data_IF_957791538198
#
_entry.id   IF_957791538198
#
_cell.length_a   1.000
_cell.length_b   1.000
_cell.length_c   1.000
_cell.angle_alpha   90.00
_cell.angle_beta   90.00
_cell.angle_gamma   90.00
#
_symmetry.space_group_name_H-M   'P 1'
#
loop_
_entity.id
_entity.type
_entity.pdbx_description
1 polymer ?
#
# COMPACT_ATOMS: atom_id res chain seq x y z
N UNK A 1 18.91 -7.85 20.81
CA UNK A 1 18.85 -6.73 19.81
C UNK A 1 17.80 -6.56 19.40
N UNK A 2 16.69 -5.66 19.85
CA UNK A 2 15.21 -5.62 19.23
C UNK A 2 15.50 -5.23 17.57
N UNK A 3 14.07 -6.51 17.06
CA UNK A 3 14.14 -6.32 15.63
C UNK A 3 12.73 -5.83 15.70
N UNK A 4 12.72 -4.09 15.30
CA UNK A 4 12.19 -3.16 15.19
C UNK A 4 11.10 -3.69 13.70
N UNK A 5 11.54 -4.52 12.85
CA UNK A 5 11.21 -4.47 11.34
C UNK A 5 10.03 -5.42 11.57
N UNK A 6 10.25 -6.45 12.53
CA UNK A 6 9.09 -7.60 13.45
C UNK A 6 8.00 -7.36 13.68
N UNK A 7 8.44 -5.85 14.38
CA UNK A 7 7.20 -5.34 15.88
C UNK A 7 6.73 -4.31 13.99
N UNK A 8 7.06 -3.62 13.38
CA UNK A 8 6.06 -2.97 12.39
C UNK A 8 5.49 -3.75 11.34
N UNK A 9 5.95 -4.71 11.18
CA UNK A 9 5.13 -5.93 10.18
C UNK A 9 4.06 -6.17 10.77
N UNK A 10 3.79 -6.66 12.36
CA UNK A 10 3.09 -7.20 13.26
C UNK A 10 1.55 -6.31 13.12
N UNK A 11 2.28 -4.66 13.59
CA UNK A 11 0.97 -3.80 13.20
C UNK A 11 0.73 -3.51 11.79
N UNK A 12 1.74 -3.65 10.95
CA UNK A 12 1.18 -3.28 9.61
C UNK A 12 -0.19 -4.13 9.01
N UNK A 13 0.41 -5.57 8.95
CA UNK A 13 -0.61 -6.96 8.86
C UNK A 13 -2.28 -6.43 9.22
N UNK A 14 -2.14 -5.99 11.04
CA UNK A 14 -3.17 -5.84 11.58
C UNK A 14 -4.00 -4.44 10.37
N UNK A 15 -3.11 -3.52 10.13
CA UNK A 15 -3.73 -2.47 9.41
C UNK A 15 -4.32 -2.92 7.86
N UNK A 16 -3.79 -3.90 7.25
CA UNK A 16 -4.15 -4.83 6.07
C UNK A 16 -5.24 -5.72 6.23
N UNK A 17 -4.89 -6.48 6.95
CA UNK A 17 -6.57 -7.00 7.43
C UNK A 17 -7.72 -6.31 7.83
N UNK A 18 -7.50 -5.40 8.18
CA UNK A 18 -9.02 -4.37 8.61
C UNK A 18 -9.18 -3.48 7.34
N UNK A 19 -8.55 -2.88 6.61
CA UNK A 19 -8.96 -2.78 5.35
C UNK A 19 -9.37 -3.72 4.46
N UNK A 20 -8.83 -4.61 4.35
CA UNK A 20 -9.45 -5.61 3.54
C UNK A 20 -10.79 -6.54 4.10
N UNK A 21 -11.09 -6.24 5.27
CA UNK A 21 -12.58 -6.55 5.73
C UNK A 21 -13.40 -5.27 5.63
N UNK A 22 -13.06 -3.99 5.97
CA UNK A 22 -13.96 -2.90 5.27
C UNK A 22 -14.07 -3.01 4.09
N UNK A 23 -13.53 -3.70 3.23
CA UNK A 23 -13.57 -3.38 1.43
C UNK A 23 -14.38 -4.49 0.89
N UNK A 24 -14.49 -5.68 2.15
CA UNK A 24 -15.31 -6.81 1.80
C UNK A 24 -14.69 -7.93 1.00
N UNK A 25 -13.17 -7.82 1.23
CA UNK A 25 -12.80 -9.44 0.54
C UNK A 25 -12.04 -10.07 1.32
N UNK A 26 -12.03 -11.10 0.35
CA UNK A 26 -11.69 -12.72 1.20
C UNK A 26 -10.49 -12.42 1.60
N UNK A 27 -10.77 -13.27 2.98
CA UNK A 27 -9.26 -12.91 3.70
C UNK A 27 -8.02 -13.57 3.40
N UNK A 28 -8.53 -14.89 3.14
CA UNK A 28 -7.15 -15.53 2.54
C UNK A 28 -6.16 -15.05 1.78
N UNK A 29 -6.68 -14.51 0.32
CA UNK A 29 -6.20 -14.37 -0.51
C UNK A 29 -5.28 -12.71 -0.15
N UNK A 30 -6.39 -12.46 0.36
CA UNK A 30 -6.11 -10.53 0.84
C UNK A 30 -4.80 -10.83 2.08
N UNK A 31 -4.75 -11.81 2.89
CA UNK A 31 -3.65 -11.97 3.83
C UNK A 31 -2.28 -12.32 3.05
N UNK A 32 -2.18 -13.42 2.02
CA UNK A 32 -1.20 -13.73 1.31
C UNK A 32 -0.83 -12.61 0.60
N UNK A 33 -1.37 -11.58 -0.02
CA UNK A 33 -1.04 -10.66 -0.63
C UNK A 33 -0.41 -9.44 0.02
N UNK A 34 -0.78 -9.30 1.51
CA UNK A 34 -0.23 -8.74 2.28
C UNK A 34 1.01 -9.14 2.70
N UNK A 35 1.23 -10.43 2.60
CA UNK A 35 2.75 -10.55 3.17
C UNK A 35 3.65 -10.48 2.13
N UNK A 36 2.86 -10.51 0.62
CA UNK A 36 4.17 -10.41 -0.75
C UNK A 36 4.10 -9.07 -0.38
N UNK A 37 3.55 -8.19 0.00
CA UNK A 37 3.74 -6.88 -0.40
C UNK A 37 4.80 -6.40 1.06
N UNK A 38 4.19 -6.70 2.14
CA UNK A 38 5.87 -6.62 3.11
C UNK A 38 7.20 -7.70 2.85
N UNK A 39 7.02 -8.38 2.31
CA UNK A 39 8.58 -8.53 1.64
C UNK A 39 8.97 -8.16 0.21
N UNK A 40 8.34 -7.79 0.23
CA UNK A 40 8.82 -6.12 -1.41
C UNK A 40 9.25 -5.44 -0.49
N UNK A 41 8.11 -4.49 0.85
CA UNK A 41 8.62 -3.79 1.10
C UNK A 41 10.05 -4.14 1.76
N UNK A 42 10.57 -4.87 2.34
CA UNK A 42 11.91 -5.61 3.13
C UNK A 42 12.93 -5.46 2.35
N UNK A 43 12.47 -5.97 1.04
CA UNK A 43 13.43 -5.63 0.05
C UNK A 43 14.67 -5.19 -0.10
N UNK A 44 15.67 -5.95 0.08
CA UNK A 44 17.40 -5.23 0.13
C UNK A 44 17.44 -4.66 -1.35
N UNK A 45 17.85 -3.29 -1.90
CA UNK A 45 18.58 -2.28 -0.62
C UNK A 45 17.71 -1.46 -0.86
N UNK A 46 16.85 -1.38 -0.02
CA UNK A 46 16.09 -0.03 0.28
C UNK A 46 16.17 0.74 1.49
N UNK A 47 16.83 1.75 1.46
CA UNK A 47 17.41 2.92 2.54
C UNK A 47 15.77 3.57 2.86
N UNK A 48 15.41 4.09 2.15
CA UNK A 48 14.71 5.30 2.57
C UNK A 48 13.08 4.74 2.46
N UNK A 49 12.96 3.98 1.14
CA UNK A 49 11.30 3.06 0.78
C UNK A 49 10.64 2.10 1.42
N UNK A 50 11.21 1.60 2.90
CA UNK A 50 10.95 0.77 3.26
C UNK A 50 9.87 0.55 4.50
N UNK A 51 9.80 0.01 5.26
CA UNK A 51 8.46 -0.85 6.17
C UNK A 51 8.06 0.21 7.16
N UNK A 52 9.13 0.93 7.50
CA UNK A 52 9.08 2.36 8.51
C UNK A 52 8.48 3.45 7.13
N UNK A 53 9.08 3.88 6.37
CA UNK A 53 8.19 4.92 5.37
C UNK A 53 7.05 4.39 5.23
N UNK A 54 6.50 3.12 4.70
CA UNK A 54 5.36 2.67 4.65
C UNK A 54 4.20 3.06 6.20
N UNK A 55 4.90 2.62 7.17
CA UNK A 55 4.22 2.88 8.34
C UNK A 55 4.29 4.37 8.21
N UNK A 56 5.02 5.58 7.93
CA UNK A 56 4.83 6.46 8.50
C UNK A 56 3.37 7.17 7.91
N UNK A 57 3.82 6.65 6.60
CA UNK A 57 2.61 7.16 5.28
C UNK A 57 1.25 6.51 5.60
N UNK A 58 1.25 5.57 6.11
CA UNK A 58 -0.07 5.16 6.60
C UNK A 58 -0.57 5.69 8.59
N UNK A 59 0.06 6.05 8.95
CA UNK A 59 0.03 6.97 10.34
C UNK A 59 -0.65 8.04 9.69
N UNK A 60 0.25 8.93 9.18
CA UNK A 60 -0.49 10.28 8.22
C UNK A 60 -2.34 10.36 8.01
N UNK A 61 -2.41 8.96 7.23
CA UNK A 61 -3.78 8.72 6.86
C UNK A 61 -4.57 8.27 7.76
N UNK A 62 -3.98 7.80 8.58
CA UNK A 62 -4.95 7.61 10.12
C UNK A 62 -5.43 9.05 10.47
N UNK A 63 -3.99 9.48 10.67
CA UNK A 63 -4.26 10.98 11.81
C UNK A 63 -5.53 12.06 10.56
N UNK A 64 -5.39 12.01 9.06
CA UNK A 64 -6.11 12.78 8.13
C UNK A 64 -7.70 12.40 8.42
N UNK A 65 -7.79 10.69 8.85
CA UNK A 65 -9.37 10.17 9.32
C UNK A 65 -9.56 10.46 10.33
N UNK A 66 -8.84 11.16 11.29
CA UNK A 66 -9.49 11.11 12.44
C UNK A 66 -9.68 12.21 12.93
N UNK A 67 -8.89 13.19 11.98
CA UNK A 67 -8.99 14.98 12.56
C UNK A 67 -9.88 15.41 11.70
N UNK A 68 -9.45 15.10 10.07
CA UNK A 68 -10.66 15.64 8.88
C UNK A 68 -11.24 15.04 8.56
N UNK A 69 -12.44 13.85 9.39
CA UNK A 69 -13.04 13.42 8.54
C UNK A 69 -13.89 13.92 6.99
N UNK A 70 -14.17 12.96 6.19
CA UNK A 70 -14.31 13.20 4.64
C UNK A 70 -13.49 14.32 4.52
N UNK A 71 -12.26 14.46 4.15
CA UNK A 71 -10.90 15.02 3.96
C UNK A 71 -10.80 14.24 2.95
N UNK A 72 -10.56 13.42 2.91
CA UNK A 72 -10.76 12.38 1.46
C UNK A 72 -11.28 11.75 0.69
N UNK A 73 -11.88 11.81 -0.58
CA UNK A 73 -13.26 11.31 -0.80
C UNK A 73 -13.22 9.65 -1.28
N UNK A 74 -11.93 9.61 -1.02
CA UNK A 74 -11.61 7.66 -1.48
C UNK A 74 -10.73 7.30 -0.29
N UNK A 75 -10.88 7.46 1.09
CA UNK A 75 -10.05 6.74 1.69
C UNK A 75 -9.54 5.91 1.35
N UNK A 76 -9.77 4.92 1.29
CA UNK A 76 -9.82 3.36 1.29
C UNK A 76 -8.95 3.12 -0.44
N UNK A 77 -9.20 3.69 -1.41
CA UNK A 77 -8.20 3.97 -2.13
C UNK A 77 -6.37 4.55 -1.96
N UNK A 78 -6.84 5.56 -1.48
CA UNK A 78 -5.68 6.19 -0.73
C UNK A 78 -4.73 5.24 0.22
N UNK A 79 -5.25 4.55 0.95
CA UNK A 79 -4.59 3.56 1.87
C UNK A 79 -3.90 2.05 0.93
N UNK A 80 -4.85 1.76 0.29
CA UNK A 80 -4.32 0.90 -1.16
C UNK A 80 -3.45 1.50 -1.87
N UNK A 81 -3.10 2.62 -2.21
CA UNK A 81 -2.35 3.42 -3.15
C UNK A 81 -1.11 3.16 -2.55
N UNK A 82 -1.24 3.75 -0.79
CA UNK A 82 -0.13 3.98 -0.06
C UNK A 82 0.61 2.44 -0.14
N UNK A 83 0.06 1.16 0.54
CA UNK A 83 0.41 -0.02 0.30
C UNK A 83 1.36 -0.12 -0.84
N UNK A 84 0.70 0.43 -1.97
CA UNK A 84 1.29 -0.30 -3.00
C UNK A 84 2.51 0.77 -4.01
N UNK A 85 2.43 1.63 -3.75
CA UNK A 85 3.25 2.72 -4.53
C UNK A 85 4.52 2.51 -4.37
N UNK A 86 5.11 1.81 -3.61
CA UNK A 86 6.59 1.42 -3.77
C UNK A 86 6.75 -0.29 -3.66
N UNK A 87 5.70 -0.74 -4.24
CA UNK A 87 5.72 -2.09 -3.96
C UNK A 87 6.78 -2.88 -4.77
N UNK A 88 6.92 -2.31 -5.94
CA UNK A 88 8.31 -2.48 -7.06
C UNK A 88 9.67 -1.36 -6.57
N UNK A 89 10.50 -1.38 -6.33
CA UNK A 89 11.20 -0.38 -5.94
C UNK A 89 12.93 -0.91 -6.39
N UNK A 90 13.13 -0.57 -7.90
CA UNK A 90 14.49 -0.68 -8.53
C UNK A 90 15.64 1.12 -8.54
N UNK A 91 16.52 1.02 -7.62
CA UNK A 91 17.32 2.01 -7.56
C UNK A 91 17.56 3.26 -8.38
N UNK A 92 17.71 2.21 -9.39
CA UNK A 92 18.21 2.89 -11.16
C UNK A 92 17.15 2.49 -12.12
N UNK A 93 15.45 2.24 -11.98
CA UNK A 93 14.43 1.80 -12.91
C UNK A 93 13.68 3.43 -12.87
N UNK A 94 13.41 3.60 -14.14
CA UNK A 94 12.43 4.70 -13.76
C UNK A 94 10.60 4.20 -14.02
N UNK A 95 10.40 2.86 -13.92
CA UNK A 95 9.14 2.19 -13.74
C UNK A 95 8.35 1.49 -12.56
N UNK A 96 9.48 1.85 -11.45
CA UNK A 96 8.74 1.65 -10.46
C UNK A 96 7.71 1.90 -10.26
N UNK A 97 7.15 2.78 -10.38
CA UNK A 97 5.30 3.64 -10.16
C UNK A 97 4.48 2.93 -11.14
N UNK A 98 4.89 2.44 -12.45
CA UNK A 98 4.32 1.81 -13.43
C UNK A 98 3.99 0.06 -13.26
N UNK A 99 5.50 -0.04 -12.16
CA UNK A 99 4.97 -1.55 -12.33
C UNK A 99 4.46 -1.76 -10.55
N UNK A 100 4.58 -0.84 -9.88
CA UNK A 100 3.28 -1.03 -8.79
C UNK A 100 2.58 -0.49 -8.91
N UNK A 101 1.72 -0.22 -9.87
CA UNK A 101 0.49 0.32 -10.10
C UNK A 101 0.06 -0.96 -10.81
N UNK A 102 0.55 -1.23 -11.91
CA UNK A 102 0.25 -2.38 -12.25
C UNK A 102 0.18 -4.00 -11.65
N UNK A 103 0.80 -4.23 -10.43
CA UNK A 103 0.19 -5.15 -9.71
C UNK A 103 -0.54 -4.72 -8.79
N UNK A 104 -0.97 -3.78 -8.43
CA UNK A 104 -2.06 -3.13 -7.06
C UNK A 104 -2.98 -3.25 -8.31
N UNK A 105 -3.34 -3.09 -9.89
CA UNK A 105 -4.21 -3.18 -10.93
C UNK A 105 -4.90 -4.34 -10.96
N UNK A 106 -3.74 -5.57 -10.92
CA UNK A 106 -3.83 -6.71 -11.25
C UNK A 106 -4.42 -7.70 -10.18
N UNK A 107 -3.55 -7.04 -8.62
CA UNK A 107 -4.38 -8.23 -7.48
C UNK A 107 -6.16 -7.85 -7.64
N UNK A 108 -5.77 -6.35 -7.46
CA UNK A 108 -7.63 -5.31 -6.87
C UNK A 108 -8.27 -5.88 -7.89
N UNK A 109 -8.27 -6.21 -9.17
CA UNK A 109 -9.31 -6.52 -10.50
C UNK A 109 -9.66 -8.12 -9.98
N UNK A 110 -8.71 -8.89 -9.56
CA UNK A 110 -9.24 -9.76 -8.81
C UNK A 110 -9.92 -9.99 -7.58
N UNK A 111 -10.31 -9.22 -7.11
CA UNK A 111 -11.12 -8.60 -5.57
C UNK A 111 -12.51 -8.09 -6.09
N UNK A 112 -13.66 -8.32 -5.18
CA UNK A 112 -15.11 -7.99 -4.82
C UNK A 112 -14.98 -6.57 -4.53
N UNK A 113 -14.08 -5.68 -5.92
CA UNK A 113 -14.12 -4.22 -5.73
C UNK A 113 -14.97 -3.62 -7.08
N UNK A 114 -15.16 -2.73 -6.96
CA UNK A 114 -15.63 -1.65 -8.09
C UNK A 114 -14.27 -1.18 -8.58
N UNK A 115 -14.43 -1.62 -9.98
CA UNK A 115 -13.43 -0.92 -11.02
C UNK A 115 -13.09 0.37 -10.98
N UNK A 116 -14.24 1.22 -10.65
CA UNK A 116 -13.68 2.88 -10.57
C UNK A 116 -12.67 3.01 -9.46
N UNK A 117 -12.47 1.94 -8.12
CA UNK A 117 -12.20 2.21 -6.93
C UNK A 117 -10.94 1.31 -7.30
N UNK A 118 -10.32 0.49 -8.41
CA UNK A 118 -8.90 -0.36 -8.74
C UNK A 118 -8.15 0.94 -9.98
N UNK A 119 -9.09 1.53 -10.28
CA UNK A 119 -8.31 2.37 -11.33
C UNK A 119 -8.29 3.81 -10.80
N UNK A 120 -8.94 4.32 -9.54
CA UNK A 120 -8.61 5.55 -8.65
C UNK A 120 -7.25 5.14 -8.20
N UNK A 121 -6.68 3.93 -7.37
CA UNK A 121 -5.90 3.24 -6.84
C UNK A 121 -4.44 3.54 -7.87
N UNK A 122 -4.92 3.31 -8.94
CA UNK A 122 -4.03 3.18 -10.27
C UNK A 122 -3.73 4.35 -10.43
N UNK A 123 -4.27 5.85 -10.85
CA UNK A 123 -4.05 6.53 -10.60
C UNK A 123 -3.58 8.13 -9.72
N UNK A 124 -3.67 7.42 -8.31
CA UNK A 124 -2.95 7.80 -7.43
C UNK A 124 -1.78 7.25 -7.14
N UNK A 125 -1.21 5.54 -7.62
CA UNK A 125 0.31 5.21 -7.24
C UNK A 125 1.09 6.21 -8.78
N UNK A 126 0.19 6.34 -10.06
CA UNK A 126 0.88 6.58 -10.55
C UNK A 126 1.51 8.40 -10.42
N UNK A 127 0.61 9.14 -9.91
CA UNK A 127 0.49 10.31 -9.40
C UNK A 127 2.14 10.52 -8.60
N UNK A 128 2.33 9.66 -7.71
CA UNK A 128 3.48 9.10 -7.13
C UNK A 128 4.86 9.66 -7.93
N UNK A 129 4.78 9.27 -9.46
CA UNK A 129 6.23 9.41 -10.01
C UNK A 129 6.60 10.60 -9.97
N UNK A 130 7.99 10.40 -10.13
CA UNK A 130 8.59 11.95 -9.50
C UNK A 130 9.71 11.67 -11.08
N UNK A 131 8.78 12.40 -11.82
CA UNK A 131 9.86 13.26 -13.12
C UNK A 131 10.39 14.28 -12.48
N UNK A 132 11.99 14.09 -12.94
CA UNK A 132 12.54 15.38 -12.91
C UNK A 132 12.85 16.48 -14.15
#
# INVERSE_FOLDING_TARGET
MFDRSTVNTDALLVQWEALGTALGCPANPWMQEGLRLLRSWQRWPRAYHNTTHLQACLGHWQTVQKELPGALEQPHAVALALWFHDAVYWPWSAHNEACSAQWASRFLSGQPLPPSLVRTVHEHIMATCHNP
#
